data_IF_137004339572
#
_entry.id   IF_137004339572
#
_cell.length_a   1.000
_cell.length_b   1.000
_cell.length_c   1.000
_cell.angle_alpha   90.00
_cell.angle_beta   90.00
_cell.angle_gamma   90.00
#
_symmetry.space_group_name_H-M   'P 1'
#
loop_
_entity.id
_entity.type
_entity.pdbx_description
1 polymer ?
#
# COMPACT_ATOMS: atom_id res chain seq x y z
N UNK A 1 -10.02 -27.24 54.93
CA UNK A 1 -8.96 -26.56 56.31
C UNK A 1 -8.72 -24.87 55.83
N UNK A 2 -9.33 -24.16 56.20
CA UNK A 2 -8.82 -23.25 57.30
C UNK A 2 -8.04 -22.28 56.64
N UNK A 3 -8.59 -21.08 56.19
CA UNK A 3 -8.96 -19.97 57.06
C UNK A 3 -7.38 -19.24 57.36
N UNK A 4 -6.86 -17.95 56.55
CA UNK A 4 -7.15 -17.05 57.20
C UNK A 4 -7.01 -15.09 57.17
N UNK A 5 -8.03 -14.45 57.28
CA UNK A 5 -8.09 -13.30 57.26
C UNK A 5 -7.42 -12.51 58.26
N UNK A 6 -6.68 -11.07 57.88
CA UNK A 6 -7.11 -9.89 58.29
C UNK A 6 -6.66 -9.11 57.59
N UNK A 7 -7.71 -7.96 57.30
CA UNK A 7 -7.88 -6.91 58.86
C UNK A 7 -7.18 -5.58 58.80
N UNK A 8 -8.06 -4.12 57.92
CA UNK A 8 -7.76 -3.13 58.46
C UNK A 8 -6.90 -2.52 58.83
N UNK A 9 -6.69 -1.45 59.31
CA UNK A 9 -6.51 0.19 60.25
C UNK A 9 -6.53 1.01 59.51
N UNK A 10 -7.20 2.12 59.51
CA UNK A 10 -7.31 3.44 58.80
C UNK A 10 -6.74 4.60 59.64
N UNK A 11 -6.09 5.46 59.77
CA UNK A 11 -5.18 6.62 60.53
C UNK A 11 -5.53 7.84 59.62
N UNK A 12 -6.72 8.98 60.24
CA UNK A 12 -6.74 9.61 59.95
C UNK A 12 -5.96 10.81 60.41
N UNK A 13 -5.56 11.96 60.14
CA UNK A 13 -5.41 13.08 61.27
C UNK A 13 -5.42 14.44 60.21
N UNK A 14 -5.76 15.25 61.11
CA UNK A 14 -6.58 16.82 60.42
C UNK A 14 -5.29 18.22 60.43
N UNK A 15 -5.61 18.52 59.67
CA UNK A 15 -5.46 20.53 59.23
C UNK A 15 -4.32 20.26 60.24
N UNK A 16 -3.54 21.88 59.18
CA UNK A 16 -3.26 23.01 60.18
C UNK A 16 -3.26 23.85 58.65
N UNK A 17 -4.50 25.05 59.02
CA UNK A 17 -4.21 26.24 58.43
C UNK A 17 -3.26 27.43 59.14
N UNK A 18 -2.56 27.94 57.90
CA UNK A 18 -1.93 28.93 58.45
C UNK A 18 -1.88 30.08 56.93
N UNK A 19 -2.99 31.08 57.63
CA UNK A 19 -2.55 32.65 56.74
C UNK A 19 -1.74 33.23 56.75
N UNK A 20 -1.17 34.01 55.56
CA UNK A 20 -0.61 35.05 55.97
C UNK A 20 -0.59 35.49 54.85
N UNK A 21 -0.93 37.24 54.49
CA UNK A 21 -1.18 38.27 54.21
C UNK A 21 -0.35 38.40 52.75
N UNK A 22 -1.74 39.05 52.15
CA UNK A 22 -1.87 39.64 50.62
C UNK A 22 -1.10 41.04 50.74
N UNK A 23 -0.31 41.15 49.61
CA UNK A 23 0.50 42.53 49.32
C UNK A 23 0.17 42.32 47.43
N UNK A 24 -0.95 43.32 47.31
CA UNK A 24 -1.49 43.91 45.90
C UNK A 24 -0.56 44.36 45.09
N UNK A 25 0.52 44.07 44.09
CA UNK A 25 1.02 44.96 43.44
C UNK A 25 0.38 45.12 42.17
N UNK A 26 -0.49 46.32 41.85
CA UNK A 26 -1.04 46.21 40.86
C UNK A 26 -0.19 46.95 39.36
N UNK A 27 0.03 45.93 38.44
CA UNK A 27 0.67 46.24 37.60
C UNK A 27 -0.47 46.04 36.43
N UNK A 28 -0.49 47.26 35.89
CA UNK A 28 -1.38 47.81 34.73
C UNK A 28 -0.27 47.10 33.61
N UNK A 29 -1.21 45.94 32.97
CA UNK A 29 -0.47 45.12 31.51
C UNK A 29 -1.46 46.37 30.68
N UNK A 30 -0.50 47.21 29.44
CA UNK A 30 -1.31 46.91 28.02
C UNK A 30 -1.48 45.90 27.38
N UNK A 31 -3.01 46.28 26.44
CA UNK A 31 -2.96 44.53 25.90
C UNK A 31 -2.67 44.68 24.68
N UNK A 32 -1.88 43.61 24.52
CA UNK A 32 -0.77 43.36 23.29
C UNK A 32 -2.18 42.70 22.70
N UNK A 33 -1.69 43.45 21.44
CA UNK A 33 -2.75 43.22 20.44
C UNK A 33 -2.64 41.66 19.60
N UNK A 34 -2.63 40.99 19.42
CA UNK A 34 -2.74 39.50 19.09
C UNK A 34 -2.96 39.66 18.11
N UNK A 35 -1.79 40.00 17.13
CA UNK A 35 -2.06 39.49 15.49
C UNK A 35 -2.80 38.38 15.35
N UNK A 36 -3.79 38.01 15.06
CA UNK A 36 -4.42 36.53 14.45
C UNK A 36 -3.72 36.24 13.15
N UNK A 37 -2.87 35.25 13.35
CA UNK A 37 -2.16 35.09 11.95
C UNK A 37 -3.39 33.85 11.35
N UNK A 38 -3.84 34.45 10.66
CA UNK A 38 -4.74 33.87 9.66
C UNK A 38 -3.69 32.53 8.75
N UNK A 39 -4.06 31.81 8.95
CA UNK A 39 -3.30 30.51 8.21
C UNK A 39 -3.54 30.71 6.97
N UNK A 40 -1.88 30.61 5.92
CA UNK A 40 -2.17 31.31 5.06
C UNK A 40 -2.61 29.73 4.09
N UNK A 41 -3.56 30.00 3.25
CA UNK A 41 -4.38 28.98 2.75
C UNK A 41 -3.93 29.02 1.32
N UNK A 42 -3.08 28.93 1.21
CA UNK A 42 -2.33 29.12 -0.40
C UNK A 42 -1.46 27.76 -0.90
N UNK A 43 -1.48 26.28 -0.55
CA UNK A 43 -1.00 25.45 -1.24
C UNK A 43 -1.65 25.61 -2.41
N UNK A 44 -1.81 26.35 -3.45
CA UNK A 44 -2.24 26.72 -4.42
C UNK A 44 -1.08 24.61 -5.05
N UNK A 45 -1.61 24.06 -5.44
CA UNK A 45 -0.60 23.22 -5.94
C UNK A 45 -1.51 23.49 -7.50
N UNK A 46 -0.24 24.04 -7.88
CA UNK A 46 -0.18 24.45 -9.25
C UNK A 46 -0.36 23.07 -10.30
N UNK A 47 -1.18 23.14 -11.25
CA UNK A 47 -1.67 21.83 -12.02
C UNK A 47 -0.40 21.80 -12.84
N UNK A 48 -0.12 20.57 -12.73
CA UNK A 48 1.22 19.32 -13.01
C UNK A 48 1.07 19.97 -14.46
N UNK A 49 1.87 20.31 -15.11
CA UNK A 49 1.63 20.58 -16.94
C UNK A 49 1.51 19.48 -17.39
N UNK A 50 0.73 19.52 -18.83
CA UNK A 50 0.30 18.50 -19.36
C UNK A 50 1.36 17.44 -19.72
N UNK A 51 0.95 16.22 -19.85
CA UNK A 51 2.62 15.34 -20.18
C UNK A 51 3.02 15.42 -21.67
N UNK A 52 4.36 15.71 -21.85
CA UNK A 52 4.88 15.71 -23.21
C UNK A 52 4.75 14.52 -23.80
N UNK A 53 5.31 14.90 -25.01
CA UNK A 53 4.42 13.56 -26.14
C UNK A 53 5.84 12.74 -26.10
N UNK A 54 7.12 12.97 -25.88
CA UNK A 54 8.05 12.18 -25.90
C UNK A 54 7.50 11.63 -24.17
N UNK A 55 6.95 11.23 -23.41
CA UNK A 55 6.54 10.54 -22.18
C UNK A 55 5.68 9.95 -22.51
N UNK A 56 4.44 10.26 -23.12
CA UNK A 56 3.09 9.48 -23.59
C UNK A 56 3.89 8.48 -24.31
N UNK A 57 4.87 8.54 -25.26
CA UNK A 57 5.50 7.88 -26.86
C UNK A 57 6.17 6.60 -25.90
N UNK A 58 6.69 6.79 -24.84
CA UNK A 58 7.99 5.64 -24.02
C UNK A 58 7.00 4.86 -23.49
N UNK A 59 5.69 5.00 -23.16
CA UNK A 59 4.62 4.35 -22.26
C UNK A 59 3.73 3.47 -23.55
N UNK A 60 3.72 4.04 -24.50
CA UNK A 60 2.44 3.33 -26.08
C UNK A 60 3.26 1.76 -26.32
N UNK A 61 3.85 1.28 -25.77
CA UNK A 61 4.63 0.14 -26.44
C UNK A 61 3.21 -0.83 -26.11
N UNK A 62 2.51 -1.36 -27.28
CA UNK A 62 1.91 -2.26 -27.41
C UNK A 62 2.28 -4.00 -26.58
N UNK A 63 1.76 -4.26 -25.61
CA UNK A 63 2.44 -5.91 -25.14
C UNK A 63 2.65 -6.77 -26.30
N UNK A 64 3.72 -7.35 -25.98
CA UNK A 64 4.15 -8.52 -26.92
C UNK A 64 4.94 -9.55 -26.27
N UNK A 65 3.66 -10.12 -25.63
CA UNK A 65 3.81 -11.21 -24.47
C UNK A 65 2.33 -11.57 -24.60
N UNK A 66 2.43 -13.68 -23.77
CA UNK A 66 1.59 -13.79 -24.07
C UNK A 66 0.78 -14.44 -23.04
N UNK A 67 0.56 -15.65 -22.95
CA UNK A 67 -0.42 -15.66 -21.88
C UNK A 67 -0.04 -17.70 -21.74
N UNK A 68 0.19 -18.16 -21.04
CA UNK A 68 -0.20 -19.95 -21.06
C UNK A 68 -1.31 -20.63 -21.11
N UNK A 69 -2.57 -19.74 -20.12
CA UNK A 69 -3.42 -20.12 -19.74
C UNK A 69 -4.67 -18.84 -20.09
N UNK A 70 -4.75 -18.31 -21.30
CA UNK A 70 -5.54 -16.91 -20.61
C UNK A 70 -7.08 -17.32 -21.41
N UNK A 71 -7.66 -16.61 -20.50
CA UNK A 71 -9.12 -16.34 -20.08
C UNK A 71 -9.74 -16.13 -21.62
N UNK A 72 -10.70 -16.69 -21.93
CA UNK A 72 -11.28 -16.04 -23.40
C UNK A 72 -12.61 -14.76 -22.03
N UNK A 73 -12.03 -13.17 -22.59
CA UNK A 73 -12.38 -12.84 -22.01
C UNK A 73 -13.59 -11.98 -22.91
N UNK A 74 -15.16 -12.32 -22.71
CA UNK A 74 -16.21 -11.53 -22.79
C UNK A 74 -16.51 -9.74 -22.77
N UNK A 75 -16.01 -9.20 -23.25
CA UNK A 75 -16.06 -7.44 -23.20
C UNK A 75 -14.60 -7.15 -23.22
N UNK A 76 -14.73 -5.94 -22.47
CA UNK A 76 -13.58 -5.43 -22.18
C UNK A 76 -12.66 -6.60 -20.96
N UNK A 77 -11.46 -6.80 -21.74
CA UNK A 77 -10.37 -7.51 -21.37
C UNK A 77 -8.90 -6.98 -20.95
N UNK A 78 -7.91 -7.15 -21.21
CA UNK A 78 -7.06 -6.75 -20.47
C UNK A 78 -6.34 -6.04 -21.56
N UNK A 79 -6.56 -5.93 -22.92
CA UNK A 79 -6.23 -5.37 -23.98
C UNK A 79 -6.59 -4.03 -24.02
N UNK A 80 -7.81 -3.65 -23.59
CA UNK A 80 -8.35 -2.76 -23.81
C UNK A 80 -7.48 -1.60 -23.09
N UNK A 81 -6.34 -1.69 -22.39
CA UNK A 81 -5.99 -0.99 -21.50
C UNK A 81 -4.55 -1.10 -22.03
N UNK A 82 -4.04 0.27 -21.56
CA UNK A 82 -2.33 0.94 -22.58
C UNK A 82 -1.35 0.56 -21.47
N UNK A 83 -1.84 0.59 -19.82
CA UNK A 83 -0.41 0.40 -19.58
C UNK A 83 -0.63 -1.50 -18.86
N UNK A 84 0.71 -1.77 -19.19
CA UNK A 84 0.64 -3.33 -18.48
C UNK A 84 2.03 -3.74 -17.24
N UNK A 85 1.69 -4.25 -16.62
CA UNK A 85 3.11 -4.33 -15.81
C UNK A 85 2.90 -6.11 -15.10
N UNK A 86 4.17 -6.29 -14.05
CA UNK A 86 3.38 -7.30 -13.63
C UNK A 86 3.78 -7.61 -11.87
N UNK A 87 3.61 -8.19 -11.59
CA UNK A 87 4.33 -8.79 -9.98
C UNK A 87 5.06 -9.86 -9.82
N UNK A 88 6.02 -9.55 -9.27
CA UNK A 88 6.90 -10.65 -9.19
C UNK A 88 7.98 -10.71 -7.81
N UNK A 89 8.20 -12.02 -7.66
CA UNK A 89 8.86 -12.47 -6.29
C UNK A 89 9.97 -13.29 -6.60
N UNK A 90 10.84 -13.62 -5.51
CA UNK A 90 11.86 -14.48 -5.73
C UNK A 90 11.74 -15.74 -6.69
N UNK A 91 9.84 -16.49 -6.88
CA UNK A 91 9.73 -17.27 -7.59
C UNK A 91 9.86 -16.82 -9.37
N UNK A 92 9.87 -16.42 -9.45
CA UNK A 92 10.56 -15.68 -11.48
C UNK A 92 11.78 -15.68 -11.30
N UNK A 93 12.59 -16.35 -10.40
CA UNK A 93 13.88 -16.08 -10.89
C UNK A 93 14.87 -15.08 -11.35
N UNK A 94 15.65 -15.22 -12.34
CA UNK A 94 16.82 -14.40 -12.95
C UNK A 94 15.66 -13.28 -13.88
N UNK A 95 15.39 -11.84 -14.21
CA UNK A 95 14.91 -11.41 -14.86
C UNK A 95 15.44 -10.28 -15.53
N UNK A 96 15.64 -10.52 -17.12
CA UNK A 96 16.19 -9.34 -17.54
C UNK A 96 14.54 -8.26 -17.88
N UNK A 97 15.07 -7.43 -17.36
CA UNK A 97 14.07 -5.78 -17.32
C UNK A 97 14.02 -5.32 -18.24
N UNK A 98 15.39 -5.63 -18.82
CA UNK A 98 15.34 -4.58 -20.29
C UNK A 98 13.94 -5.42 -21.34
N UNK A 99 14.70 -6.72 -21.63
CA UNK A 99 13.65 -7.08 -22.31
C UNK A 99 12.59 -7.13 -22.05
N UNK A 100 11.57 -7.01 -20.72
CA UNK A 100 10.55 -7.23 -20.26
C UNK A 100 9.99 -5.71 -20.59
N UNK A 101 10.67 -4.84 -20.59
CA UNK A 101 10.81 -3.31 -20.99
C UNK A 101 10.26 -3.23 -22.17
N UNK A 102 10.69 -3.91 -23.31
CA UNK A 102 10.89 -3.74 -24.81
C UNK A 102 9.41 -4.73 -25.35
N UNK A 103 9.17 -5.59 -23.95
CA UNK A 103 7.81 -6.09 -24.51
C UNK A 103 6.76 -5.65 -23.95
N UNK A 104 6.75 -4.39 -23.24
CA UNK A 104 5.53 -3.69 -23.14
C UNK A 104 5.50 -3.41 -21.41
N UNK A 105 6.07 -4.03 -20.92
CA UNK A 105 6.16 -3.98 -19.09
C UNK A 105 6.62 -2.64 -18.93
N UNK A 106 5.56 -1.89 -17.95
CA UNK A 106 5.70 -0.16 -17.95
C UNK A 106 5.49 -0.12 -16.56
N UNK A 107 5.19 -1.04 -15.57
CA UNK A 107 5.60 -0.97 -13.82
C UNK A 107 5.31 -2.55 -13.39
N UNK A 108 6.74 -2.61 -12.54
CA UNK A 108 6.56 -3.96 -11.88
C UNK A 108 6.24 -3.78 -10.23
N UNK A 109 5.25 -4.36 -9.65
CA UNK A 109 5.25 -4.61 -7.94
C UNK A 109 5.98 -5.64 -7.78
N UNK A 110 6.87 -5.07 -7.15
CA UNK A 110 7.99 -6.30 -5.88
C UNK A 110 8.16 -6.85 -4.91
N UNK A 111 8.03 -8.06 -4.60
CA UNK A 111 7.49 -8.36 -3.42
C UNK A 111 8.69 -8.08 -2.45
N UNK A 112 8.93 -7.17 -1.19
CA UNK A 112 9.57 -6.56 -0.25
C UNK A 112 9.70 -7.96 1.16
N UNK A 113 8.85 -7.94 1.55
CA UNK A 113 8.88 -8.83 3.20
C UNK A 113 7.17 -9.17 3.06
N UNK A 114 7.13 -10.03 4.08
CA UNK A 114 5.98 -10.94 4.29
C UNK A 114 6.08 -11.28 5.77
N UNK A 115 5.01 -11.08 6.35
CA UNK A 115 5.14 -11.15 7.98
C UNK A 115 6.12 -10.51 8.28
N UNK A 116 6.51 -10.64 9.73
CA UNK A 116 7.40 -9.72 10.67
C UNK A 116 8.60 -9.80 10.58
N UNK A 117 9.20 -10.90 9.59
CA UNK A 117 10.80 -11.55 9.52
C UNK A 117 11.48 -12.22 8.60
N UNK A 118 10.10 -12.18 7.25
CA UNK A 118 10.61 -12.45 6.31
C UNK A 118 10.46 -11.88 5.20
N UNK A 119 12.27 -11.56 4.27
CA UNK A 119 12.41 -10.61 3.35
C UNK A 119 12.49 -11.21 2.08
N UNK A 120 12.14 -11.12 0.71
CA UNK A 120 12.26 -11.48 -0.36
C UNK A 120 13.88 -11.23 -0.79
N UNK A 121 14.99 -12.65 -0.80
CA UNK A 121 16.36 -12.56 -1.67
C UNK A 121 16.11 -11.53 -2.52
N UNK A 122 15.24 -11.80 -3.26
CA UNK A 122 15.79 -11.12 -4.81
C UNK A 122 15.19 -9.84 -4.69
N UNK A 123 14.33 -9.20 -3.82
CA UNK A 123 13.86 -7.80 -3.40
C UNK A 123 15.12 -6.66 -4.57
N UNK A 124 16.15 -6.53 -3.62
CA UNK A 124 16.93 -5.51 -3.70
C UNK A 124 17.45 -5.81 -5.29
N UNK A 125 17.60 -6.90 -5.96
CA UNK A 125 18.28 -7.13 -6.90
C UNK A 125 16.66 -6.68 -8.23
N UNK A 126 16.03 -6.65 -8.16
CA UNK A 126 14.75 -6.45 -8.53
C UNK A 126 14.15 -4.78 -8.86
N UNK A 127 14.48 -4.43 -7.75
CA UNK A 127 14.35 -2.93 -7.45
C UNK A 127 15.26 -2.18 -8.06
N UNK A 128 16.87 -2.71 -8.48
CA UNK A 128 17.76 -1.94 -9.11
C UNK A 128 17.07 -2.52 -10.34
N UNK A 129 17.42 -3.32 -10.84
CA UNK A 129 16.86 -4.09 -12.41
C UNK A 129 15.91 -3.33 -12.73
N UNK A 130 14.71 -2.96 -12.48
CA UNK A 130 13.91 -2.55 -13.10
C UNK A 130 13.79 -1.51 -13.15
N UNK A 131 14.94 -0.30 -11.97
CA UNK A 131 14.27 1.25 -12.25
C UNK A 131 15.86 1.54 -13.26
N UNK A 132 16.55 0.58 -13.64
CA UNK A 132 17.70 0.69 -14.71
C UNK A 132 17.25 0.41 -15.92
N UNK A 133 15.67 -0.70 -16.16
CA UNK A 133 15.47 -0.83 -17.05
C UNK A 133 14.13 0.23 -17.52
N UNK A 134 14.14 1.25 -17.01
CA UNK A 134 13.18 2.20 -16.74
C UNK A 134 11.63 1.43 -16.85
N UNK A 135 11.40 0.85 -15.83
CA UNK A 135 10.35 -0.01 -15.31
C UNK A 135 9.95 0.86 -13.83
N UNK A 136 8.65 1.47 -13.97
CA UNK A 136 7.90 1.94 -12.69
C UNK A 136 7.86 0.93 -11.95
N UNK A 137 8.86 1.14 -10.48
CA UNK A 137 8.50 0.06 -9.61
C UNK A 137 7.73 0.74 -8.05
N UNK A 138 7.34 -0.56 -7.61
CA UNK A 138 7.16 -0.32 -6.15
C UNK A 138 6.95 -1.60 -5.37
N UNK A 139 6.86 -1.39 -4.19
CA UNK A 139 7.15 -3.13 -3.43
C UNK A 139 5.75 -3.61 -2.38
N UNK A 140 5.33 -4.65 -2.56
CA UNK A 140 4.50 -5.01 -1.88
C UNK A 140 4.56 -5.52 -0.29
N UNK A 141 4.17 -5.92 0.59
CA UNK A 141 4.02 -6.40 1.57
C UNK A 141 2.77 -7.66 1.53
N UNK A 142 3.45 -8.92 1.39
CA UNK A 142 2.57 -9.86 2.56
C UNK A 142 2.18 -10.18 3.79
N UNK A 143 0.49 -10.30 3.80
CA UNK A 143 0.08 -9.96 5.13
C UNK A 143 0.21 -11.02 5.69
N UNK A 144 0.46 -11.10 7.32
CA UNK A 144 0.45 -12.71 8.28
C UNK A 144 -0.82 -11.71 9.71
N UNK A 145 -1.73 -12.68 9.41
CA UNK A 145 -2.68 -12.87 10.29
C UNK A 145 -2.33 -13.03 11.70
N UNK A 146 -1.08 -13.99 11.89
CA UNK A 146 -0.88 -13.74 13.45
C UNK A 146 0.79 -13.13 13.95
N UNK A 147 0.97 -11.96 13.11
CA UNK A 147 1.35 -10.83 13.43
C UNK A 147 0.70 -9.20 13.93
N UNK A 148 1.26 -8.37 14.49
CA UNK A 148 0.56 -7.11 14.81
C UNK A 148 0.78 -6.08 12.89
N UNK A 149 -0.38 -5.40 12.92
CA UNK A 149 0.33 -4.74 11.38
C UNK A 149 1.12 -3.57 12.17
N UNK A 150 1.72 -3.13 12.80
CA UNK A 150 2.40 -2.27 13.07
C UNK A 150 4.35 -3.09 13.18
N UNK A 151 4.18 -4.31 13.81
CA UNK A 151 5.43 -4.88 13.61
C UNK A 151 5.78 -5.03 12.41
N UNK A 152 4.53 -5.56 11.36
CA UNK A 152 4.81 -5.71 9.63
C UNK A 152 5.04 -4.25 9.01
N UNK A 153 4.41 -3.22 9.27
CA UNK A 153 4.76 -2.34 8.92
C UNK A 153 6.27 -1.82 8.93
N UNK A 154 6.52 -1.66 10.00
CA UNK A 154 8.02 -1.43 10.57
C UNK A 154 8.53 -2.39 10.05
N UNK A 155 8.93 -3.59 9.87
CA UNK A 155 9.54 -4.32 9.12
C UNK A 155 9.64 -3.86 7.25
N UNK A 156 8.99 -3.60 7.12
CA UNK A 156 8.22 -3.50 5.58
C UNK A 156 9.43 -2.06 5.19
N UNK A 157 9.06 -1.19 6.34
CA UNK A 157 9.91 0.38 6.07
C UNK A 157 11.42 0.00 6.49
N UNK A 158 11.57 -1.04 7.00
CA UNK A 158 13.31 -1.16 7.29
C UNK A 158 14.12 -1.89 5.88
N UNK A 159 13.04 -2.50 5.18
CA UNK A 159 13.87 -3.10 3.83
C UNK A 159 13.79 -2.47 2.84
N UNK A 160 12.09 -1.44 2.18
CA UNK A 160 11.95 -0.49 1.24
C UNK A 160 12.55 0.88 1.74
N UNK A 161 13.31 1.00 0.62
CA UNK A 161 13.85 2.63 0.59
C UNK A 161 12.53 3.87 0.27
N UNK A 162 12.95 4.84 1.00
CA UNK A 162 12.23 5.90 0.59
C UNK A 162 12.34 6.18 -0.58
N UNK A 163 11.68 6.09 -1.52
CA UNK A 163 12.56 6.54 -3.32
C UNK A 163 11.14 7.39 -3.80
N UNK A 164 11.47 8.85 -4.19
CA UNK A 164 10.00 9.65 -4.59
C UNK A 164 9.74 8.98 -5.76
N UNK A 165 10.65 8.63 -6.29
CA UNK A 165 10.24 8.12 -8.18
C UNK A 165 9.46 6.88 -7.97
N UNK A 166 9.25 6.21 -6.39
CA UNK A 166 8.59 4.78 -6.61
C UNK A 166 7.35 4.96 -6.47
N UNK A 167 6.51 3.73 -7.32
CA UNK A 167 4.92 3.78 -6.90
C UNK A 167 4.84 3.34 -5.43
N UNK A 168 3.17 4.30 -4.92
CA UNK A 168 2.58 3.73 -3.47
C UNK A 168 3.25 2.29 -3.32
N UNK A 169 3.34 2.08 -1.94
CA UNK A 169 3.72 0.96 -1.28
C UNK A 169 2.39 0.02 -1.96
N UNK A 170 2.28 -1.61 -1.40
CA UNK A 170 1.24 -1.95 -1.71
C UNK A 170 1.11 -2.98 -0.23
N UNK A 171 -0.11 -2.58 0.24
CA UNK A 171 -0.55 -3.72 1.19
C UNK A 171 -1.32 -4.95 0.41
N UNK A 172 -0.17 -6.03 0.53
CA UNK A 172 -0.75 -7.50 -0.04
C UNK A 172 -2.02 -8.44 1.13
N UNK A 173 -3.45 -8.28 0.93
CA UNK A 173 -4.26 -8.97 1.76
C UNK A 173 -4.95 -9.52 1.46
N UNK A 174 -4.84 -10.85 1.37
CA UNK A 174 -5.12 -12.16 1.10
C UNK A 174 -5.36 -13.25 2.04
N UNK A 175 -5.85 -14.44 2.08
CA UNK A 175 -5.60 -15.71 2.74
C UNK A 175 -4.86 -16.43 2.30
N UNK A 176 -4.12 -17.20 3.91
CA UNK A 176 -2.69 -18.32 3.26
C UNK A 176 -3.13 -18.91 3.56
N UNK A 177 -3.85 -20.30 3.40
CA UNK A 177 -4.14 -21.54 3.58
C UNK A 177 -2.85 -22.64 3.76
N UNK A 178 -2.08 -22.15 3.02
CA UNK A 178 -0.67 -23.06 2.94
C UNK A 178 0.26 -22.53 3.62
N UNK A 179 0.33 -21.53 4.88
CA UNK A 179 1.46 -21.37 5.17
C UNK A 179 1.94 -22.06 6.38
N UNK A 180 3.08 -22.53 6.43
CA UNK A 180 3.34 -23.48 7.19
C UNK A 180 3.17 -23.04 8.77
N UNK A 181 3.50 -21.30 9.12
CA UNK A 181 3.52 -20.58 10.54
C UNK A 181 2.00 -19.61 10.69
N UNK A 182 0.70 -19.10 9.82
CA UNK A 182 0.02 -18.53 10.26
C UNK A 182 -1.20 -19.02 8.78
N UNK A 183 -2.22 -19.66 9.28
CA UNK A 183 -3.07 -19.78 8.64
C UNK A 183 -4.30 -19.35 9.59
N UNK A 184 -4.10 -18.08 10.22
CA UNK A 184 -5.46 -17.47 10.85
C UNK A 184 -6.31 -16.44 9.72
N UNK A 185 -7.47 -17.07 10.32
CA UNK A 185 -8.53 -15.63 9.19
C UNK A 185 -9.44 -15.65 10.35
N UNK A 186 -8.94 -13.79 10.92
CA UNK A 186 -9.78 -13.59 11.79
C UNK A 186 -10.91 -12.69 11.19
N UNK A 187 -12.05 -12.58 12.19
CA UNK A 187 -12.99 -11.63 11.68
C UNK A 187 -12.65 -10.25 10.91
N UNK A 188 -13.84 -9.91 9.54
CA UNK A 188 -13.48 -8.74 8.77
C UNK A 188 -13.09 -7.43 9.73
N UNK A 189 -13.95 -6.95 11.00
CA UNK A 189 -13.71 -6.21 11.40
C UNK A 189 -12.58 -5.70 11.80
N UNK A 190 -11.51 -7.09 12.23
CA UNK A 190 -10.22 -7.24 12.70
C UNK A 190 -9.03 -6.91 11.81
N UNK A 191 -9.59 -7.54 10.34
CA UNK A 191 -8.66 -7.30 9.48
C UNK A 191 -8.98 -5.95 9.03
N UNK A 192 -9.78 -5.24 8.93
CA UNK A 192 -9.65 -4.15 8.55
C UNK A 192 -9.43 -3.03 9.45
N UNK A 193 -9.35 -3.18 10.79
CA UNK A 193 -8.36 -2.59 11.99
C UNK A 193 -7.03 -2.58 11.68
N UNK A 194 -6.77 -3.95 11.72
CA UNK A 194 -5.30 -4.00 11.18
C UNK A 194 -4.48 -3.33 9.68
N UNK A 195 -5.41 -3.35 8.99
CA UNK A 195 -5.34 -3.10 7.52
C UNK A 195 -5.04 -1.34 7.62
N UNK A 196 -6.48 -0.48 7.96
CA UNK A 196 -6.18 0.65 8.44
C UNK A 196 -4.63 0.83 9.40
N UNK A 197 -4.34 0.08 10.32
CA UNK A 197 -3.37 0.33 11.12
C UNK A 197 -1.92 0.57 10.53
N UNK A 198 -1.73 -0.21 9.42
CA UNK A 198 -0.50 -0.59 8.49
C UNK A 198 -1.01 0.27 7.71
N UNK A 199 -1.37 0.77 6.62
CA UNK A 199 -1.74 2.12 5.93
C UNK A 199 -1.46 3.28 6.27
N UNK A 200 -1.98 3.57 7.35
CA UNK A 200 -1.15 5.05 8.06
C UNK A 200 0.00 4.62 8.49
N UNK A 201 0.78 3.79 8.93
CA UNK A 201 2.15 4.11 9.26
C UNK A 201 2.91 3.86 7.95
N UNK A 202 2.03 3.18 6.95
CA UNK A 202 3.52 3.61 5.73
C UNK A 202 2.91 5.11 5.02
N UNK A 203 1.30 5.19 5.06
CA UNK A 203 1.64 6.84 4.75
C UNK A 203 2.56 8.02 5.46
N UNK A 204 2.93 7.99 6.84
CA UNK A 204 3.30 8.98 7.19
C UNK A 204 4.68 8.21 6.85
N UNK A 205 5.45 7.65 6.57
CA UNK A 205 6.59 7.56 6.20
C UNK A 205 7.07 7.67 5.13
N UNK A 206 6.35 7.21 4.13
CA UNK A 206 6.33 7.38 2.31
C UNK A 206 6.04 8.51 2.10
N UNK A 207 4.73 9.48 2.48
CA UNK A 207 3.87 10.67 2.08
C UNK A 207 3.10 10.25 1.18
N UNK A 208 2.87 8.89 0.84
CA UNK A 208 1.69 8.29 -0.16
C UNK A 208 1.54 6.99 0.39
N UNK A 209 -1.06 7.26 0.55
CA UNK A 209 -0.99 6.23 0.87
C UNK A 209 -0.68 4.90 0.27
N UNK A 210 -0.59 4.06 1.00
CA UNK A 210 -0.78 2.51 0.15
C UNK A 210 -1.89 1.95 -0.37
N UNK A 211 -1.89 1.38 -1.58
CA UNK A 211 -3.03 0.19 -2.40
C UNK A 211 -2.94 -0.88 -1.42
N UNK A 212 -4.30 -1.09 -1.35
CA UNK A 212 -4.57 -2.55 -0.84
C UNK A 212 -4.61 -3.50 -2.54
N UNK A 213 -3.71 -4.84 -2.30
CA UNK A 213 -4.00 -6.12 -3.04
C UNK A 213 -4.67 -6.96 -2.49
N UNK A 214 -5.68 -7.38 -2.86
CA UNK A 214 -6.64 -8.33 -2.56
C UNK A 214 -7.34 -9.25 -3.52
N UNK A 215 -7.45 -10.72 -2.93
CA UNK A 215 -8.40 -11.93 -4.01
C UNK A 215 -9.80 -11.56 -3.78
N UNK A 216 -10.66 -12.29 -4.35
CA UNK A 216 -12.25 -12.27 -4.35
C UNK A 216 -12.87 -12.60 -2.79
N UNK A 217 -12.28 -14.04 -2.37
CA UNK A 217 -12.92 -14.35 -1.52
C UNK A 217 -12.51 -13.33 -0.32
N UNK A 218 -10.98 -12.96 -0.42
CA UNK A 218 -10.83 -11.93 0.77
C UNK A 218 -11.77 -10.75 0.62
N UNK A 219 -11.93 -10.50 -0.37
CA UNK A 219 -12.75 -9.13 -0.34
C UNK A 219 -13.94 -9.10 -0.34
N UNK A 220 -14.64 -10.44 0.00
CA UNK A 220 -16.04 -10.55 0.10
C UNK A 220 -16.36 -11.18 1.97
N UNK A 221 -15.56 -11.91 2.15
CA UNK A 221 -15.67 -12.24 3.66
C UNK A 221 -14.94 -11.43 4.33
N UNK A 222 -14.27 -10.78 3.90
CA UNK A 222 -13.72 -9.24 5.15
C UNK A 222 -14.42 -8.21 4.93
N UNK A 223 -15.06 -7.56 3.75
CA UNK A 223 -15.43 -6.58 3.37
C UNK A 223 -14.33 -5.27 3.44
N UNK A 224 -13.41 -5.36 2.80
CA UNK A 224 -12.08 -4.83 2.78
C UNK A 224 -12.35 -3.97 2.52
N UNK A 225 -13.03 -3.77 1.09
CA UNK A 225 -13.64 -2.31 0.75
C UNK A 225 -14.47 -1.43 1.26
N UNK A 226 -14.73 -1.68 2.66
CA UNK A 226 -15.07 -0.78 3.39
C UNK A 226 -13.77 0.59 4.02
N UNK A 227 -12.99 0.18 3.58
CA UNK A 227 -11.91 1.08 3.86
C UNK A 227 -11.77 1.84 3.18
N UNK A 228 -12.46 3.09 3.41
CA UNK A 228 -12.53 4.52 2.93
C UNK A 228 -11.19 5.20 2.50
N UNK A 229 -10.97 6.05 1.15
CA UNK A 229 -9.71 7.04 0.78
C UNK A 229 -8.81 5.58 0.22
N UNK A 230 -9.03 4.32 0.08
CA UNK A 230 -7.97 3.66 -0.51
C UNK A 230 -8.44 3.02 -1.89
N UNK A 231 -7.12 2.86 -2.74
CA UNK A 231 -7.39 2.27 -4.19
C UNK A 231 -6.81 1.23 -3.90
N UNK A 232 -7.41 0.26 -4.65
CA UNK A 232 -7.38 -1.59 -4.67
C UNK A 232 -6.54 -1.96 -5.90
N UNK A 233 -5.77 -2.59 -5.65
CA UNK A 233 -5.32 -3.91 -6.55
C UNK A 233 -6.42 -5.12 -6.65
N UNK A 234 -6.86 -5.59 -7.53
CA UNK A 234 -7.85 -6.63 -7.81
C UNK A 234 -7.05 -7.57 -8.31
N UNK A 235 -7.37 -8.68 -7.89
CA UNK A 235 -6.87 -9.79 -8.58
C UNK A 235 -8.57 -10.73 -9.13
N UNK A 236 -8.89 -10.32 -10.46
CA UNK A 236 -9.70 -11.37 -10.95
C UNK A 236 -9.45 -12.17 -12.35
N UNK A 237 -9.03 -13.45 -12.01
CA UNK A 237 -8.48 -13.91 -13.07
C UNK A 237 -9.50 -14.80 -14.16
N UNK A 238 -10.89 -14.81 -14.20
CA UNK A 238 -11.97 -14.72 -14.62
C UNK A 238 -12.97 -14.11 -14.87
N UNK A 239 -12.93 -12.98 -14.79
CA UNK A 239 -13.49 -11.59 -14.71
C UNK A 239 -13.64 -10.28 -14.69
N UNK A 240 -14.41 -9.56 -15.20
CA UNK A 240 -13.65 -7.74 -15.13
C UNK A 240 -13.79 -7.48 -13.77
N UNK A 241 -13.09 -6.85 -12.71
CA UNK A 241 -12.91 -6.04 -11.43
C UNK A 241 -14.59 -5.25 -11.57
N UNK A 242 -14.86 -4.71 -12.38
CA UNK A 242 -16.61 -4.13 -12.34
C UNK A 242 -17.75 -4.75 -12.04
N UNK A 243 -17.47 -6.50 -12.46
CA UNK A 243 -18.47 -7.37 -12.40
C UNK A 243 -18.25 -8.14 -10.99
N UNK A 244 -17.24 -8.65 -9.99
CA UNK A 244 -16.36 -9.07 -9.83
C UNK A 244 -16.73 -8.59 -8.58
N UNK A 245 -16.35 -7.13 -8.71
CA UNK A 245 -15.66 -6.28 -7.17
C UNK A 245 -17.23 -4.92 -7.67
N UNK A 246 -17.99 -5.06 -7.45
CA UNK A 246 -19.27 -3.81 -8.24
C UNK A 246 -18.96 -2.84 -6.95
N UNK A 247 -18.55 -1.68 -7.65
CA UNK A 247 -18.35 -0.33 -6.19
C UNK A 247 -16.95 -0.18 -6.07
N UNK A 248 -15.74 -1.33 -6.07
CA UNK A 248 -14.70 -1.07 -5.67
C UNK A 248 -13.90 0.35 -6.43
N UNK A 249 -13.18 1.19 -5.74
CA UNK A 249 -12.35 1.75 -6.29
C UNK A 249 -10.80 1.10 -6.61
N UNK A 250 -10.72 0.41 -7.75
CA UNK A 250 -9.62 -0.20 -8.14
C UNK A 250 -8.69 0.68 -9.14
N UNK A 251 -7.93 0.39 -8.87
CA UNK A 251 -6.22 1.08 -9.84
C UNK A 251 -5.43 -0.32 -10.73
N UNK A 252 -5.05 -1.24 -9.66
CA UNK A 252 -4.99 -2.23 -10.92
C UNK A 252 -5.92 -3.22 -10.85
N UNK A 253 -5.59 -3.95 -12.13
CA UNK A 253 -6.12 -5.05 -12.14
C UNK A 253 -5.07 -6.56 -12.80
N UNK A 254 -4.69 -7.52 -11.49
CA UNK A 254 -4.44 -8.76 -11.63
C UNK A 254 -5.38 -9.78 -12.66
N UNK A 255 -4.93 -9.88 -13.78
CA UNK A 255 -5.90 -10.54 -14.76
C UNK A 255 -5.63 -12.25 -14.92
N UNK A 256 -3.91 -12.22 -14.87
CA UNK A 256 -3.33 -13.57 -15.08
C UNK A 256 -2.07 -13.58 -13.83
N UNK A 257 -2.38 -15.44 -13.93
CA UNK A 257 -1.04 -15.79 -13.29
C UNK A 257 -0.41 -16.51 -13.91
N UNK A 258 -0.63 -16.69 -15.28
CA UNK A 258 0.47 -17.47 -16.48
C UNK A 258 0.95 -16.61 -17.60
N UNK A 259 1.20 -15.44 -17.29
CA UNK A 259 1.88 -14.81 -18.54
C UNK A 259 3.38 -15.23 -18.72
N UNK A 260 3.35 -15.16 -19.89
CA UNK A 260 4.76 -15.34 -20.42
C UNK A 260 5.59 -14.13 -21.15
N UNK A 261 6.26 -13.61 -20.53
CA UNK A 261 6.61 -12.05 -20.50
C UNK A 261 8.64 -12.64 -20.77
N UNK A 262 8.80 -11.98 -22.24
CA UNK A 262 10.33 -11.77 -22.79
C UNK A 262 10.96 -11.58 -21.62
N UNK A 263 11.93 -12.35 -20.79
CA UNK A 263 13.29 -12.14 -20.43
C UNK A 263 12.44 -12.30 -18.54
N UNK A 264 11.58 -12.64 -18.55
CA UNK A 264 11.49 -14.04 -17.27
C UNK A 264 11.29 -15.40 -17.84
N UNK A 265 11.70 -16.31 -17.16
CA UNK A 265 11.67 -17.38 -17.28
C UNK A 265 10.19 -18.05 -16.33
N UNK A 266 9.73 -18.86 -17.40
CA UNK A 266 8.00 -19.44 -16.73
C UNK A 266 7.07 -18.11 -16.52
N UNK A 267 5.80 -18.31 -15.28
CA UNK A 267 5.04 -17.76 -15.46
C UNK A 267 5.19 -16.71 -14.72
N UNK A 268 4.71 -15.52 -14.69
CA UNK A 268 4.22 -14.08 -13.93
C UNK A 268 3.06 -13.52 -13.98
N UNK A 269 2.87 -13.03 -12.96
CA UNK A 269 1.40 -12.44 -12.91
C UNK A 269 0.96 -11.01 -13.63
N UNK A 270 -0.30 -10.79 -14.37
CA UNK A 270 0.27 -10.13 -15.50
C UNK A 270 -1.08 -9.07 -14.93
N UNK A 271 -0.55 -7.71 -15.31
CA UNK A 271 -1.35 -6.84 -14.53
C UNK A 271 -1.66 -5.60 -15.45
N UNK A 272 -2.47 -5.10 -14.98
CA UNK A 272 -3.13 -3.41 -16.73
C UNK A 272 -3.30 -2.31 -14.78
N UNK A 273 -3.28 -1.32 -15.63
CA UNK A 273 -3.84 0.32 -14.62
C UNK A 273 -5.07 0.46 -15.31
N UNK A 274 -5.92 1.01 -15.04
CA UNK A 274 -7.19 0.99 -14.86
C UNK A 274 -7.42 2.54 -16.40
N UNK A 275 -6.59 3.59 -15.82
CA UNK A 275 -6.56 4.67 -16.57
C UNK A 275 -5.64 4.96 -18.06
N UNK A 276 -5.63 6.27 -18.40
CA UNK A 276 -5.09 6.46 -19.71
C UNK A 276 -3.72 6.37 -19.61
N UNK A 277 -2.57 6.58 -20.64
CA UNK A 277 -1.23 7.01 -20.28
C UNK A 277 -1.01 8.32 -19.39
N UNK A 278 -2.24 9.03 -19.97
CA UNK A 278 -1.76 10.89 -19.24
C UNK A 278 -1.69 10.68 -17.72
N UNK A 279 -3.33 9.80 -17.42
CA UNK A 279 -3.48 9.57 -16.04
C UNK A 279 -2.48 8.69 -15.30
N UNK A 280 -1.91 7.59 -15.74
CA UNK A 280 -0.94 6.89 -15.24
C UNK A 280 0.10 7.98 -15.14
N UNK A 281 0.91 8.53 -15.80
CA UNK A 281 1.83 9.72 -15.51
C UNK A 281 1.21 10.63 -14.35
N UNK A 282 0.55 11.08 -13.94
CA UNK A 282 -0.09 11.60 -12.97
C UNK A 282 0.16 10.92 -11.81
N UNK A 283 -0.84 10.02 -11.68
CA UNK A 283 -1.31 8.94 -10.41
C UNK A 283 0.69 7.88 -10.41
N UNK A 284 1.38 7.92 -11.30
CA UNK A 284 2.70 7.52 -10.69
C UNK A 284 3.45 8.29 -10.38
N UNK A 285 3.21 9.59 -10.40
CA UNK A 285 4.13 10.70 -10.03
C UNK A 285 5.34 11.00 -10.94
N UNK A 286 5.35 10.57 -12.28
CA UNK A 286 6.24 11.04 -13.62
C UNK A 286 5.66 12.05 -14.60
N UNK A 287 5.13 12.71 -14.23
CA UNK A 287 4.96 13.78 -14.52
C UNK A 287 5.89 14.92 -14.77
#
# INVERSE_FOLDING_TARGET
>A
MAWLRAKLTSTCLMCVSLLAGVLLASCARTPQHSQVVTPDRSVVTSPSAPASSAQLSRLSTFPRFGDSDPFDWQGRGPGAYAIHGIDASRWQGEIDWRQARKAGISFAYLKATEGGDLADPRFKEYWRGAGAAGVARGAYHYFYFCRPAAEQARWFIRHVPKDPGALPPVLDMEWNPFSKTCTKRPDGKVVRAEARKFLRILEAHYGRRPVIYTTVDFYQETEIGQIAGTEFWLRSVAGHPRKIYPGAAWQFWQYSGTGQVPGIAGDVDLNVFRGSPESWLAWSGQL
#
